data_IF_538292681889
#
_entry.id   IF_538292681889
#
_cell.length_a   1.000
_cell.length_b   1.000
_cell.length_c   1.000
_cell.angle_alpha   90.00
_cell.angle_beta   90.00
_cell.angle_gamma   90.00
#
_symmetry.space_group_name_H-M   'P 1'
#
loop_
_entity.id
_entity.type
_entity.pdbx_description
1 polymer ?
#
# COMPACT_ATOMS: atom_id res chain seq x y z
N UNK A 1 -8.69 -35.32 -29.48
CA UNK A 1 -7.25 -35.19 -28.56
C UNK A 1 -7.66 -33.91 -28.32
N UNK A 2 -8.41 -33.65 -27.69
CA UNK A 2 -9.32 -32.25 -27.08
C UNK A 2 -8.27 -32.13 -26.08
N UNK A 3 -7.49 -30.95 -25.48
CA UNK A 3 -6.81 -30.73 -24.49
C UNK A 3 -7.12 -29.61 -24.10
N UNK A 4 -8.34 -29.65 -22.76
CA UNK A 4 -9.06 -28.52 -22.21
C UNK A 4 -7.96 -27.81 -21.26
N UNK A 5 -7.45 -26.70 -21.69
CA UNK A 5 -6.87 -25.67 -20.60
C UNK A 5 -7.78 -25.68 -19.57
N UNK A 6 -7.59 -26.53 -18.25
CA UNK A 6 -7.45 -25.66 -17.22
C UNK A 6 -6.88 -24.28 -16.57
N UNK A 7 -7.49 -23.32 -16.94
CA UNK A 7 -7.04 -22.23 -16.36
C UNK A 7 -7.58 -22.41 -14.73
N UNK A 8 -6.62 -22.71 -13.83
CA UNK A 8 -6.98 -22.25 -12.01
C UNK A 8 -7.29 -20.99 -11.89
N UNK A 9 -8.78 -20.84 -12.01
CA UNK A 9 -8.91 -19.61 -11.13
C UNK A 9 -8.44 -19.73 -9.58
N UNK A 10 -7.26 -18.92 -9.09
CA UNK A 10 -6.80 -18.42 -7.96
C UNK A 10 -7.90 -17.95 -7.52
N UNK A 11 -9.09 -17.94 -6.89
CA UNK A 11 -10.30 -16.74 -6.21
C UNK A 11 -9.45 -15.76 -5.87
N UNK A 12 -9.50 -14.58 -6.63
CA UNK A 12 -9.38 -13.72 -6.22
C UNK A 12 -10.09 -13.06 -5.47
N UNK A 13 -9.96 -12.99 -4.17
CA UNK A 13 -10.47 -12.91 -2.62
C UNK A 13 -10.52 -11.10 -3.05
N UNK A 14 -11.13 -10.41 -3.46
CA UNK A 14 -11.49 -8.79 -3.56
C UNK A 14 -11.94 -8.16 -2.58
N UNK A 15 -10.71 -7.99 -1.26
CA UNK A 15 -11.47 -7.67 -0.19
C UNK A 15 -12.30 -6.65 -0.26
N UNK A 16 -13.24 -6.45 0.28
CA UNK A 16 -14.18 -5.22 0.16
C UNK A 16 -13.89 -4.29 1.37
N UNK A 17 -13.78 -2.81 0.79
CA UNK A 17 -13.41 -1.74 1.71
C UNK A 17 -14.22 -1.96 2.78
N UNK A 18 -13.66 -1.29 4.30
CA UNK A 18 -14.27 -0.56 5.20
C UNK A 18 -15.16 0.46 5.05
N UNK A 19 -16.46 0.68 5.74
CA UNK A 19 -16.91 1.84 5.41
C UNK A 19 -16.46 3.01 5.82
N UNK A 20 -15.13 3.53 6.25
CA UNK A 20 -14.35 3.99 6.57
C UNK A 20 -13.71 4.35 5.44
N UNK A 21 -12.89 2.99 4.64
CA UNK A 21 -12.07 3.42 3.55
C UNK A 21 -13.50 3.85 1.97
N UNK A 22 -14.75 3.69 2.49
CA UNK A 22 -15.72 3.96 1.28
C UNK A 22 -15.67 5.18 1.55
N UNK A 23 -15.58 5.68 2.54
CA UNK A 23 -16.16 7.36 2.85
C UNK A 23 -15.07 8.27 2.50
N UNK A 24 -13.89 7.78 3.20
CA UNK A 24 -12.33 8.56 2.66
C UNK A 24 -12.46 8.54 1.03
N UNK A 25 -12.63 7.32 0.63
CA UNK A 25 -12.65 7.44 -1.21
C UNK A 25 -13.48 8.31 -1.73
N UNK A 26 -14.99 8.59 -0.97
CA UNK A 26 -16.07 9.47 -1.51
C UNK A 26 -15.39 10.73 -1.44
N UNK A 27 -14.38 11.07 -0.79
CA UNK A 27 -13.71 12.81 -0.77
C UNK A 27 -12.73 13.11 -1.70
N UNK A 28 -12.35 12.00 -2.59
CA UNK A 28 -11.36 11.66 -2.78
C UNK A 28 -11.64 11.91 -4.76
N UNK A 29 -10.86 12.58 -5.58
CA UNK A 29 -11.03 13.34 -6.99
C UNK A 29 -10.11 12.17 -7.85
N UNK A 30 -10.42 11.31 -8.67
CA UNK A 30 -9.72 10.78 -9.69
C UNK A 30 -8.98 11.77 -10.75
N UNK A 31 -7.85 11.24 -11.51
CA UNK A 31 -7.58 12.11 -12.68
C UNK A 31 -7.87 11.38 -13.48
N UNK A 32 -8.74 12.05 -14.47
CA UNK A 32 -9.39 12.13 -15.60
C UNK A 32 -8.55 11.34 -16.98
N UNK A 33 -7.56 11.78 -16.85
CA UNK A 33 -6.11 11.08 -17.78
C UNK A 33 -6.14 9.73 -17.22
N UNK A 34 -6.17 9.19 -16.65
CA UNK A 34 -6.00 7.79 -16.23
C UNK A 34 -7.31 6.72 -15.82
N UNK A 35 -8.38 7.29 -16.06
CA UNK A 35 -9.81 6.85 -16.16
C UNK A 35 -9.61 6.21 -17.55
N UNK A 36 -9.97 4.62 -17.67
CA UNK A 36 -10.02 3.95 -18.70
C UNK A 36 -11.83 3.30 -18.19
N UNK A 37 -13.19 3.35 -19.33
CA UNK A 37 -14.18 2.88 -19.02
C UNK A 37 -14.29 1.40 -19.28
N UNK A 38 -13.17 0.97 -20.39
CA UNK A 38 -13.22 -0.08 -20.99
C UNK A 38 -12.03 -1.20 -21.20
N UNK A 39 -12.17 -1.66 -20.59
CA UNK A 39 -11.54 -3.07 -19.79
C UNK A 39 -10.90 -3.71 -20.72
N UNK A 40 -11.32 -3.74 -22.26
CA UNK A 40 -10.35 -4.46 -23.27
C UNK A 40 -9.44 -3.69 -24.03
N UNK A 41 -9.63 -2.18 -23.74
CA UNK A 41 -8.32 -1.10 -24.08
C UNK A 41 -7.58 -1.84 -23.40
N UNK A 42 -7.69 -1.86 -22.25
CA UNK A 42 -6.64 -2.51 -21.18
C UNK A 42 -5.89 -3.54 -21.67
N UNK A 43 -6.69 -4.57 -21.83
CA UNK A 43 -6.24 -6.02 -22.27
C UNK A 43 -5.94 -6.20 -22.86
N UNK A 44 -6.15 -5.70 -24.85
CA UNK A 44 -5.36 -5.49 -25.86
C UNK A 44 -3.84 -4.53 -25.83
N UNK A 45 -3.98 -3.26 -25.30
CA UNK A 45 -2.66 -2.80 -25.07
C UNK A 45 -1.49 -3.19 -24.48
N UNK A 46 -2.01 -4.51 -23.00
CA UNK A 46 -0.68 -5.18 -22.38
C UNK A 46 -0.48 -6.37 -23.51
N UNK A 47 -1.72 -7.02 -24.42
CA UNK A 47 -1.28 -8.00 -25.29
C UNK A 47 -0.49 -7.48 -26.75
N UNK A 48 -0.94 -6.43 -26.91
CA UNK A 48 -0.07 -5.98 -27.97
C UNK A 48 1.37 -5.07 -27.68
N UNK A 49 1.65 -5.06 -26.73
CA UNK A 49 3.17 -5.22 -25.93
C UNK A 49 4.16 -6.78 -25.86
N UNK A 50 3.14 -7.46 -25.97
CA UNK A 50 3.52 -8.65 -25.60
C UNK A 50 3.97 -9.45 -24.13
N UNK A 51 3.04 -8.68 -23.22
CA UNK A 51 2.81 -8.72 -21.90
C UNK A 51 1.89 -9.32 -21.66
N UNK A 52 1.87 -10.59 -20.38
CA UNK A 52 0.47 -11.79 -20.34
C UNK A 52 -0.43 -10.18 -19.64
N UNK A 53 -1.62 -11.13 -19.61
CA UNK A 53 -2.78 -10.30 -18.97
C UNK A 53 -2.91 -10.39 -16.91
N UNK A 54 -2.83 -9.72 -16.66
CA UNK A 54 -2.41 -10.42 -15.36
C UNK A 54 -3.97 -9.34 -14.66
N UNK A 55 -5.36 -10.11 -14.17
CA UNK A 55 -6.36 -9.61 -13.51
C UNK A 55 -5.87 -8.83 -12.39
N UNK A 56 -5.34 -8.72 -12.12
CA UNK A 56 -5.55 -7.79 -10.62
C UNK A 56 -4.71 -6.43 -11.00
N UNK A 57 -3.62 -6.79 -11.88
CA UNK A 57 -2.96 -5.28 -12.90
C UNK A 57 -4.37 -4.57 -13.68
N UNK A 58 -5.23 -5.17 -14.04
CA UNK A 58 -6.20 -4.68 -14.86
C UNK A 58 -7.56 -4.31 -14.33
N UNK A 59 -7.41 -5.08 -13.02
CA UNK A 59 -8.65 -4.44 -11.71
C UNK A 59 -8.25 -3.37 -11.54
N UNK A 60 -6.54 -2.81 -10.82
CA UNK A 60 -6.28 -2.31 -10.61
C UNK A 60 -6.61 -0.36 -11.53
N UNK A 61 -6.36 -0.76 -13.04
CA UNK A 61 -6.56 -0.08 -13.91
C UNK A 61 -7.86 0.11 -13.75
N UNK A 62 -8.60 -0.70 -13.69
CA UNK A 62 -9.84 -0.02 -13.83
C UNK A 62 -10.16 0.78 -12.82
N UNK A 63 -10.22 0.12 -11.57
CA UNK A 63 -10.63 0.71 -10.26
C UNK A 63 -9.77 2.14 -9.64
N UNK A 64 -8.80 1.71 -9.51
CA UNK A 64 -7.92 2.81 -8.80
C UNK A 64 -7.36 3.49 -9.47
N UNK A 65 -6.80 3.69 -10.81
CA UNK A 65 -5.93 4.54 -11.61
C UNK A 65 -6.55 6.00 -11.38
N UNK A 66 -5.53 6.66 -11.47
CA UNK A 66 -5.91 8.24 -10.96
C UNK A 66 -6.63 8.72 -9.97
N UNK A 67 -6.71 7.94 -8.71
CA UNK A 67 -6.58 8.39 -7.58
C UNK A 67 -5.80 9.30 -6.83
N UNK A 68 -5.71 10.08 -5.74
CA UNK A 68 -5.31 10.73 -5.28
C UNK A 68 -5.27 10.23 -3.91
N UNK A 69 -4.59 9.97 -3.06
CA UNK A 69 -4.57 9.29 -1.76
C UNK A 69 -3.94 10.47 -1.03
N UNK A 70 -4.58 11.37 -0.01
CA UNK A 70 -3.98 12.03 0.81
C UNK A 70 -4.39 12.13 2.46
N UNK A 71 -3.82 12.24 2.96
CA UNK A 71 -3.89 12.58 4.42
C UNK A 71 -4.21 14.61 4.94
N UNK A 72 -5.48 14.42 5.45
CA UNK A 72 -5.68 15.64 6.13
C UNK A 72 -4.72 16.52 7.26
N UNK A 73 -4.52 17.74 6.62
CA UNK A 73 -3.03 18.47 6.84
C UNK A 73 -1.87 18.59 6.70
N UNK A 74 -1.73 17.23 5.65
CA UNK A 74 -0.82 17.05 5.03
C UNK A 74 -0.23 16.71 3.43
N UNK A 75 -0.68 17.93 2.96
CA UNK A 75 -0.81 17.68 1.21
C UNK A 75 0.58 16.90 0.62
N UNK A 76 1.89 16.84 1.18
CA UNK A 76 3.16 16.47 0.58
C UNK A 76 2.95 15.33 0.85
N UNK A 77 2.07 14.41 1.29
CA UNK A 77 2.10 12.77 2.03
C UNK A 77 0.86 12.53 1.20
N UNK A 78 1.62 12.77 -0.57
CA UNK A 78 0.14 12.32 -1.38
C UNK A 78 0.58 11.42 -2.03
N UNK A 79 -0.16 10.13 -2.27
CA UNK A 79 0.19 9.24 -2.97
C UNK A 79 -0.65 9.14 -4.18
N UNK A 80 -0.27 9.30 -5.46
CA UNK A 80 -0.99 9.17 -7.12
C UNK A 80 -0.67 8.16 -7.39
N UNK A 81 -2.07 7.31 -7.49
CA UNK A 81 -2.22 5.99 -7.93
C UNK A 81 -2.83 5.96 -9.21
N UNK A 82 -1.36 6.28 -10.15
CA UNK A 82 -1.28 5.77 -11.67
C UNK A 82 -0.60 4.72 -12.27
N UNK A 83 -1.40 3.95 -12.78
CA UNK A 83 -0.35 3.37 -13.87
C UNK A 83 -0.71 3.44 -15.68
N UNK A 84 -1.45 3.21 -16.41
CA UNK A 84 -1.54 3.59 -17.47
C UNK A 84 -2.89 5.11 -17.91
N UNK A 85 -1.92 5.87 -18.39
CA UNK A 85 -2.91 6.77 -19.04
C UNK A 85 -3.82 6.41 -19.96
N UNK A 86 -4.82 6.88 -20.45
CA UNK A 86 -5.30 7.01 -21.43
C UNK A 86 -4.95 6.99 -23.07
N UNK A 87 -3.99 8.65 -23.11
CA UNK A 87 -2.86 8.59 -24.21
C UNK A 87 -2.37 7.46 -24.54
N UNK A 88 -1.27 6.62 -23.00
CA UNK A 88 -0.52 5.93 -23.29
C UNK A 88 -1.67 5.05 -24.34
N UNK A 89 -2.59 4.18 -23.49
CA UNK A 89 -3.16 2.96 -23.78
C UNK A 89 -3.68 3.32 -25.63
N UNK A 90 -3.76 4.48 -25.88
CA UNK A 90 -4.35 5.18 -27.26
C UNK A 90 -3.19 4.62 -28.44
N UNK A 91 -2.40 5.47 -27.59
CA UNK A 91 -1.26 5.36 -28.28
C UNK A 91 -0.18 4.35 -28.66
N UNK A 92 -0.59 2.78 -28.21
CA UNK A 92 0.09 2.01 -27.80
C UNK A 92 1.69 2.52 -27.09
N UNK A 93 1.90 3.32 -26.12
CA UNK A 93 2.95 3.53 -25.83
C UNK A 93 3.67 1.98 -24.54
N UNK A 94 5.33 1.94 -25.07
CA UNK A 94 5.66 1.19 -23.97
C UNK A 94 5.24 0.90 -22.45
N UNK A 95 5.19 -0.37 -22.27
CA UNK A 95 4.16 -0.06 -20.79
C UNK A 95 5.60 -0.68 -20.03
N UNK A 96 6.19 0.54 -18.88
CA UNK A 96 7.09 0.06 -17.89
C UNK A 96 6.65 -1.31 -17.06
N UNK A 97 7.64 -2.12 -17.88
CA UNK A 97 7.23 -3.70 -17.00
C UNK A 97 8.75 -4.57 -17.13
N UNK A 98 8.75 -5.03 -15.96
CA UNK A 98 9.75 -5.95 -16.04
C UNK A 98 10.05 -7.13 -14.98
N UNK A 99 10.85 -8.17 -15.05
CA UNK A 99 10.45 -9.29 -14.22
C UNK A 99 11.30 -9.49 -13.22
N UNK A 100 11.31 -9.87 -12.06
CA UNK A 100 12.21 -10.47 -10.84
C UNK A 100 12.11 -11.73 -10.29
N UNK A 101 12.63 -12.61 -10.18
CA UNK A 101 12.73 -13.73 -9.73
C UNK A 101 11.16 -14.41 -10.59
N UNK A 102 11.53 -14.17 -11.63
CA UNK A 102 9.97 -15.25 -12.62
C UNK A 102 8.61 -14.14 -12.28
N UNK A 103 8.58 -12.98 -11.56
CA UNK A 103 7.32 -12.13 -11.41
C UNK A 103 7.33 -10.81 -12.04
N UNK A 104 6.23 -10.61 -12.99
CA UNK A 104 6.31 -9.43 -13.40
C UNK A 104 5.72 -7.66 -12.29
N UNK A 105 6.28 -6.92 -12.75
CA UNK A 105 6.30 -5.46 -12.12
C UNK A 105 6.05 -4.52 -12.55
N UNK A 106 4.69 -3.56 -12.35
CA UNK A 106 4.34 -2.36 -13.21
C UNK A 106 4.94 -1.30 -12.87
N UNK A 107 5.53 -0.51 -12.98
CA UNK A 107 5.84 1.06 -12.46
C UNK A 107 4.65 1.42 -12.54
N UNK A 108 4.12 2.08 -11.10
CA UNK A 108 2.83 2.53 -11.16
C UNK A 108 2.75 3.27 -9.92
N UNK A 109 2.15 4.77 -9.45
CA UNK A 109 1.98 5.82 -8.68
C UNK A 109 3.04 6.68 -8.63
N UNK A 110 3.32 7.68 -7.49
CA UNK A 110 4.23 8.34 -7.39
C UNK A 110 4.21 9.28 -6.26
N UNK A 111 4.98 9.42 -5.14
CA UNK A 111 4.91 9.87 -3.71
C UNK A 111 5.42 11.32 -3.73
N UNK A 112 5.24 12.02 -3.83
CA UNK A 112 5.69 13.64 -3.76
C UNK A 112 6.71 13.53 -2.43
N UNK A 113 6.61 12.96 -1.69
CA UNK A 113 8.07 13.03 -0.32
C UNK A 113 8.60 12.33 -0.40
N UNK A 114 8.98 11.20 -1.36
CA UNK A 114 10.23 10.29 -1.69
C UNK A 114 10.20 9.60 -3.00
N UNK A 115 11.34 10.05 -3.52
CA UNK A 115 12.10 9.74 -5.05
C UNK A 115 11.85 8.17 -4.80
N UNK A 116 10.82 7.25 -5.07
CA UNK A 116 11.02 5.54 -4.76
C UNK A 116 10.08 5.45 -5.82
N UNK A 117 10.98 4.43 -6.96
CA UNK A 117 10.06 3.64 -7.77
C UNK A 117 8.83 2.70 -7.53
N UNK A 118 7.53 3.25 -6.91
CA UNK A 118 6.44 2.19 -6.72
C UNK A 118 6.10 1.05 -7.88
N UNK A 119 6.15 0.08 -7.60
CA UNK A 119 5.40 -1.17 -8.58
C UNK A 119 4.35 -1.68 -7.77
N UNK A 120 3.36 -2.67 -9.27
CA UNK A 120 2.48 -3.13 -8.35
C UNK A 120 2.92 -4.90 -9.26
N UNK A 121 2.88 -5.32 -8.42
CA UNK A 121 2.73 -7.14 -8.58
C UNK A 121 2.16 -7.38 -9.92
N UNK A 122 2.34 -8.70 -10.63
CA UNK A 122 1.40 -9.23 -11.67
C UNK A 122 -0.41 -9.53 -10.85
N UNK A 123 0.03 -10.16 -9.48
CA UNK A 123 -0.79 -10.68 -7.97
C UNK A 123 -1.40 -9.44 -7.35
N UNK A 124 -0.90 -8.00 -7.84
CA UNK A 124 -1.52 -7.05 -7.16
C UNK A 124 -0.65 -6.64 -5.86
N UNK A 125 0.07 -6.98 -5.40
CA UNK A 125 0.82 -6.31 -4.45
C UNK A 125 1.21 -5.24 -4.53
N UNK A 126 1.41 -4.57 -3.64
CA UNK A 126 2.13 -2.75 -3.84
C UNK A 126 3.26 -3.42 -3.26
N UNK A 127 4.35 -2.78 -3.90
CA UNK A 127 6.33 -3.22 -3.82
C UNK A 127 6.70 -1.57 -3.96
N UNK A 128 7.87 -1.78 -3.62
CA UNK A 128 8.88 -0.94 -4.01
C UNK A 128 10.34 -1.14 -4.73
N UNK A 129 10.48 -1.17 -5.94
CA UNK A 129 11.66 -1.36 -6.65
C UNK A 129 12.89 -0.35 -6.21
N UNK A 130 14.17 -1.34 -5.75
CA UNK A 130 15.09 -1.23 -5.12
C UNK A 130 16.31 -0.89 -6.67
N UNK A 131 15.97 -0.19 -7.51
CA UNK A 131 17.00 -0.51 -8.71
C UNK A 131 18.56 -0.69 -8.39
N UNK A 132 19.31 -0.47 -7.54
CA UNK A 132 20.81 -0.44 -7.07
C UNK A 132 21.11 -2.09 -7.00
N UNK A 133 19.57 -2.65 -6.51
CA UNK A 133 19.80 -4.46 -5.57
C UNK A 133 19.01 -5.02 -6.29
N UNK A 134 18.41 -4.79 -7.08
CA UNK A 134 17.56 -5.06 -8.51
C UNK A 134 16.55 -6.27 -7.40
N UNK A 135 15.75 -5.50 -6.23
CA UNK A 135 15.03 -6.06 -5.37
C UNK A 135 13.70 -5.03 -5.59
N UNK A 136 12.85 -6.50 -4.93
CA UNK A 136 11.45 -5.63 -4.92
C UNK A 136 11.52 -5.80 -3.42
N UNK A 137 10.41 -4.28 -2.85
CA UNK A 137 10.40 -4.62 -1.41
C UNK A 137 8.36 -4.59 -0.98
N UNK A 138 7.60 -5.44 -0.70
CA UNK A 138 6.17 -5.79 -0.75
C UNK A 138 6.22 -5.27 0.80
N UNK A 139 4.78 -3.61 0.51
CA UNK A 139 4.20 -3.11 1.52
C UNK A 139 2.87 -3.13 1.16
N UNK A 140 2.44 -3.61 0.94
CA UNK A 140 1.20 -4.03 0.91
C UNK A 140 0.64 -5.18 0.30
N UNK A 141 -0.56 -6.22 0.58
CA UNK A 141 -0.74 -7.44 0.13
C UNK A 141 -1.40 -7.21 -1.00
N UNK A 142 -2.01 -5.84 -1.13
CA UNK A 142 -2.89 -5.41 -2.55
C UNK A 142 -3.09 -3.35 -2.23
N UNK A 143 -4.02 -3.10 -3.05
CA UNK A 143 -4.11 -1.79 -3.13
C UNK A 143 -5.31 -1.39 -2.48
N UNK A 144 -6.10 -2.45 -1.93
CA UNK A 144 -7.03 -2.09 -0.80
C UNK A 144 -6.57 -1.71 0.42
N UNK A 145 -5.69 -2.33 0.83
CA UNK A 145 -4.66 -2.67 1.99
C UNK A 145 -3.93 -0.94 2.25
N UNK A 146 -3.76 -0.84 1.27
CA UNK A 146 -3.00 0.95 1.25
C UNK A 146 -4.29 1.81 1.25
N UNK A 147 -4.98 1.62 0.95
CA UNK A 147 -6.34 2.89 1.01
C UNK A 147 -6.80 2.20 2.07
N UNK A 148 -7.11 1.26 3.25
CA UNK A 148 -7.10 1.21 3.87
C UNK A 148 -6.27 2.10 5.65
N UNK A 149 -5.02 1.67 4.99
CA UNK A 149 -4.00 2.77 6.11
C UNK A 149 -4.56 4.30 5.42
N UNK A 150 -4.10 4.57 4.41
CA UNK A 150 -4.60 5.86 3.83
C UNK A 150 -5.70 6.13 4.66
N UNK A 151 -7.08 5.94 4.54
CA UNK A 151 -7.97 5.99 5.49
C UNK A 151 -8.19 5.60 6.64
N UNK A 152 -7.64 5.34 7.32
CA UNK A 152 -7.51 5.12 9.08
C UNK A 152 -6.23 6.49 9.15
N UNK A 153 -5.25 6.56 8.38
CA UNK A 153 -4.37 7.69 8.69
C UNK A 153 -4.95 9.28 8.98
N UNK A 154 -6.27 9.08 7.86
CA UNK A 154 -6.72 10.38 7.61
C UNK A 154 -7.94 10.74 9.01
N UNK A 155 -8.47 9.43 9.25
CA UNK A 155 -8.82 9.36 10.27
C UNK A 155 -8.25 10.07 11.91
N UNK A 156 -7.18 9.62 12.09
CA UNK A 156 -6.89 9.81 13.42
C UNK A 156 -6.63 11.62 13.27
N UNK A 157 -5.58 12.19 12.15
CA UNK A 157 -5.40 13.66 11.73
C UNK A 157 -6.75 14.01 12.01
N UNK A 158 -7.71 13.54 11.27
CA UNK A 158 -8.95 14.59 11.61
C UNK A 158 -9.67 15.01 12.96
N UNK A 159 -9.08 13.16 13.51
CA UNK A 159 -9.56 13.59 15.31
C UNK A 159 -8.41 13.91 15.95
N UNK A 160 -7.96 14.89 15.60
CA UNK A 160 -6.77 15.61 15.81
C UNK A 160 -5.45 14.67 17.12
N UNK A 161 -5.57 13.68 16.96
CA UNK A 161 -4.89 12.58 17.55
C UNK A 161 -3.07 13.16 17.27
N UNK A 162 -2.20 13.19 18.39
CA UNK A 162 -1.06 13.64 18.37
C UNK A 162 -0.50 12.43 17.52
N UNK A 163 0.58 12.72 16.85
CA UNK A 163 1.54 11.66 15.56
C UNK A 163 3.28 12.40 16.03
N UNK A 164 3.50 11.37 16.77
CA UNK A 164 4.49 11.06 17.29
C UNK A 164 5.78 11.82 15.83
N UNK A 165 6.63 12.44 16.15
CA UNK A 165 8.05 13.50 14.93
C UNK A 165 8.83 12.04 14.09
N UNK A 166 9.07 11.30 15.16
CA UNK A 166 9.86 10.38 14.88
C UNK A 166 9.25 8.50 14.56
N UNK A 167 9.76 7.92 13.58
CA UNK A 167 9.99 6.30 13.82
C UNK A 167 10.78 5.68 14.12
N UNK A 168 10.63 4.81 14.64
CA UNK A 168 11.59 3.84 15.21
C UNK A 168 11.84 2.65 14.56
N UNK A 169 12.99 1.67 14.59
CA UNK A 169 13.08 0.65 13.79
C UNK A 169 12.64 -0.67 15.25
N UNK A 170 11.66 -1.50 14.41
CA UNK A 170 11.59 -2.29 15.26
C UNK A 170 12.90 -3.37 15.30
N UNK A 171 13.14 -3.87 16.90
CA UNK A 171 14.42 -4.65 16.76
C UNK A 171 14.14 -5.79 17.51
N UNK A 172 13.31 -6.25 18.17
CA UNK A 172 12.50 -7.29 18.77
C UNK A 172 10.68 -7.76 18.45
N UNK A 173 10.98 -8.16 17.14
CA UNK A 173 9.43 -8.54 16.51
C UNK A 173 8.59 -9.50 18.08
N UNK A 174 9.25 -10.57 18.39
CA UNK A 174 8.72 -11.37 19.23
C UNK A 174 7.74 -10.49 20.44
N UNK A 175 8.81 -9.64 21.19
CA UNK A 175 8.76 -8.69 22.24
C UNK A 175 6.90 -7.96 21.85
N UNK A 176 7.17 -7.13 20.55
CA UNK A 176 6.53 -6.74 20.29
C UNK A 176 4.84 -7.27 19.84
N UNK A 177 5.03 -8.72 19.49
CA UNK A 177 3.93 -9.63 19.01
C UNK A 177 3.35 -9.72 20.68
N UNK A 178 3.95 -10.01 21.58
CA UNK A 178 3.76 -10.24 22.98
C UNK A 178 2.81 -9.11 23.52
N UNK A 179 3.64 -7.73 23.41
CA UNK A 179 3.01 -7.03 24.09
C UNK A 179 1.90 -6.41 23.51
N UNK A 180 2.13 -6.23 22.22
CA UNK A 180 0.60 -5.83 21.27
C UNK A 180 -0.36 -6.89 21.34
N UNK A 181 -0.40 -8.06 21.84
CA UNK A 181 -1.62 -9.52 21.61
C UNK A 181 -3.04 -9.05 22.08
N UNK A 182 -2.98 -8.14 23.21
CA UNK A 182 -4.20 -7.67 23.76
C UNK A 182 -5.15 -6.71 22.88
N UNK A 183 -3.90 -6.20 21.98
CA UNK A 183 -4.62 -4.95 21.64
C UNK A 183 -5.44 -5.13 20.32
N UNK A 184 -6.41 -4.24 20.34
CA UNK A 184 -7.39 -4.25 19.07
C UNK A 184 -6.44 -3.94 17.61
N UNK A 185 -6.70 -4.85 16.98
CA UNK A 185 -5.96 -5.15 15.56
C UNK A 185 -6.77 -4.25 14.32
N UNK A 186 -6.51 -3.44 13.33
CA UNK A 186 -7.25 -3.06 12.16
C UNK A 186 -7.39 -4.12 11.05
N UNK A 187 -7.81 -5.12 11.25
CA UNK A 187 -7.27 -6.48 10.14
C UNK A 187 -7.63 -5.42 8.92
N UNK A 188 -8.51 -4.75 8.59
CA UNK A 188 -8.70 -4.24 7.07
C UNK A 188 -7.46 -3.59 6.57
N UNK A 189 -6.76 -2.87 7.67
CA UNK A 189 -5.83 -1.92 7.31
C UNK A 189 -4.15 -3.23 7.59
N UNK A 190 -4.43 -4.17 8.07
CA UNK A 190 -3.55 -4.69 8.70
C UNK A 190 -3.31 -5.96 7.65
N UNK A 191 -1.85 -6.61 7.14
CA UNK A 191 -2.11 -7.69 6.59
C UNK A 191 -0.14 -8.39 7.10
N UNK A 192 0.22 -8.96 5.98
CA UNK A 192 1.84 -9.16 6.46
C UNK A 192 3.03 -8.05 6.41
N UNK A 193 2.79 -7.20 5.86
CA UNK A 193 3.80 -6.50 5.53
C UNK A 193 3.74 -4.93 6.04
N UNK A 194 2.43 -4.65 6.43
CA UNK A 194 1.67 -3.51 7.31
C UNK A 194 0.82 -3.79 8.28
N UNK A 195 1.23 -3.74 9.70
CA UNK A 195 0.29 -3.36 10.41
C UNK A 195 -0.12 -2.41 11.64
N UNK A 196 -1.51 -2.66 11.51
CA UNK A 196 -2.50 -1.20 12.49
C UNK A 196 -2.54 -1.48 13.74
N UNK A 197 -2.22 -1.87 14.92
CA UNK A 197 -2.67 -2.02 16.21
C UNK A 197 -3.17 -0.98 17.09
N UNK A 198 -4.09 -0.57 18.07
CA UNK A 198 -4.43 0.01 19.18
C UNK A 198 -4.92 -0.32 20.51
N UNK A 199 -4.65 0.52 21.58
CA UNK A 199 -4.94 0.41 23.27
C UNK A 199 -5.31 1.69 23.34
N UNK A 200 -6.42 1.64 24.29
CA UNK A 200 -6.13 3.20 25.47
C UNK A 200 -6.66 3.76 24.73
N UNK A 201 -6.81 4.66 23.01
CA UNK A 201 -6.83 6.05 22.65
C UNK A 201 -4.61 5.89 21.91
N UNK A 202 -4.01 5.21 21.88
CA UNK A 202 -2.96 5.30 21.37
C UNK A 202 -3.16 4.06 20.53
N UNK A 203 -2.59 4.37 19.49
CA UNK A 203 -2.57 3.85 17.82
C UNK A 203 -1.00 3.36 17.88
N UNK A 204 -0.62 2.20 16.88
CA UNK A 204 0.51 1.92 16.38
C UNK A 204 0.75 1.24 14.83
N UNK A 205 1.20 2.04 14.13
CA UNK A 205 2.16 1.21 12.49
C UNK A 205 2.99 0.63 12.79
N UNK A 206 3.06 -0.64 12.28
CA UNK A 206 4.06 -1.39 12.49
C UNK A 206 4.30 -1.54 10.78
N UNK A 207 5.16 -1.36 9.65
CA UNK A 207 5.53 -1.17 8.60
C UNK A 207 6.95 -1.69 8.02
N UNK A 208 7.16 -1.87 6.84
CA UNK A 208 8.35 -1.90 6.45
C UNK A 208 8.80 -0.69 5.94
N UNK A 209 10.17 -0.81 6.41
CA UNK A 209 11.03 0.88 5.60
C UNK A 209 11.57 0.50 4.12
N UNK A 210 11.35 1.49 3.32
CA UNK A 210 11.01 1.78 2.37
C UNK A 210 12.79 1.48 2.10
N UNK A 211 13.78 1.88 2.28
CA UNK A 211 14.94 1.48 2.27
C UNK A 211 15.48 0.75 2.62
N UNK A 212 14.99 -0.39 3.08
CA UNK A 212 15.69 -1.22 3.61
C UNK A 212 14.44 -2.79 4.03
N UNK A 213 14.68 -4.11 2.90
CA UNK A 213 13.84 -4.81 2.53
C UNK A 213 13.66 -5.68 3.97
N UNK A 214 14.59 -5.70 5.05
CA UNK A 214 14.72 -6.63 5.95
C UNK A 214 13.76 -5.93 7.26
N UNK A 215 13.92 -4.48 7.47
CA UNK A 215 13.57 -3.78 8.30
C UNK A 215 12.18 -3.39 8.80
N UNK A 216 11.39 -3.71 9.82
CA UNK A 216 10.35 -2.76 10.22
C UNK A 216 10.57 -1.72 10.92
N UNK A 217 9.55 -0.86 10.63
CA UNK A 217 9.32 0.63 11.96
C UNK A 217 8.55 0.68 12.75
N UNK A 218 8.47 1.05 13.81
CA UNK A 218 7.43 1.63 14.46
C UNK A 218 6.43 2.76 14.50
N UNK A 219 5.79 3.27 14.14
CA UNK A 219 5.10 4.90 14.56
C UNK A 219 3.68 4.91 14.98
N UNK A 220 3.84 6.42 16.03
CA UNK A 220 2.85 6.37 16.90
C UNK A 220 1.73 7.17 16.79
N UNK A 221 0.79 7.57 17.39
CA UNK A 221 -0.45 8.07 17.47
C UNK A 221 -0.68 8.14 18.49
N UNK A 222 -1.63 8.99 18.87
CA UNK A 222 -2.66 9.33 20.20
C UNK A 222 -2.99 10.28 20.96
N UNK A 223 -3.84 10.38 21.84
CA UNK A 223 -4.59 11.60 22.55
C UNK A 223 -3.38 12.96 22.47
N UNK A 224 -2.30 12.37 22.98
CA UNK A 224 -1.51 13.36 23.20
C UNK A 224 -0.07 13.35 23.32
N UNK A 225 1.05 13.88 23.67
CA UNK A 225 2.19 13.81 23.29
C UNK A 225 3.22 12.99 24.59
N UNK A 226 2.48 13.33 25.72
CA UNK A 226 2.76 12.39 27.06
C UNK A 226 2.76 10.81 27.30
N UNK A 227 1.22 10.97 26.66
CA UNK A 227 1.13 8.72 26.16
C UNK A 227 1.73 8.84 25.51
N UNK A 228 2.55 9.21 24.57
CA UNK A 228 2.97 8.55 23.23
C UNK A 228 4.52 8.26 23.92
N UNK A 229 4.99 9.05 24.29
CA UNK A 229 6.43 8.97 24.55
C UNK A 229 6.63 8.08 25.78
N UNK A 230 5.44 8.02 26.60
CA UNK A 230 5.39 7.07 28.06
C UNK A 230 6.08 5.74 27.19
N UNK A 231 4.68 5.52 26.00
CA UNK A 231 5.00 4.08 25.44
C UNK A 231 6.39 3.77 24.91
N UNK A 232 6.79 4.58 24.16
CA UNK A 232 7.95 4.80 23.37
C UNK A 232 8.91 4.58 24.12
N UNK A 233 9.36 5.07 25.27
CA UNK A 233 10.18 5.17 26.55
C UNK A 233 9.95 3.26 26.92
N UNK A 234 9.07 2.85 27.31
CA UNK A 234 8.63 1.69 27.95
C UNK A 234 9.42 0.58 26.51
N UNK A 235 8.97 0.79 25.41
CA UNK A 235 9.32 0.15 24.38
C UNK A 235 11.12 0.14 23.98
N UNK A 236 11.47 1.01 24.75
CA UNK A 236 12.73 0.97 24.47
C UNK A 236 13.81 0.48 25.36
N UNK A 237 13.36 1.08 26.89
CA UNK A 237 13.49 -0.34 28.28
C UNK A 237 13.33 -1.19 27.83
N UNK A 238 12.36 -2.06 27.60
CA UNK A 238 12.06 -3.30 27.15
C UNK A 238 13.00 -3.95 25.54
N UNK A 239 13.58 -3.30 24.46
CA UNK A 239 14.45 -3.45 24.06
C UNK A 239 13.75 -3.64 22.90
N UNK A 240 12.42 -3.45 22.62
CA UNK A 240 11.67 -3.54 21.38
C UNK A 240 12.00 -2.91 20.55
N UNK A 241 12.24 -1.44 20.45
CA UNK A 241 12.59 -0.31 19.54
C UNK A 241 13.89 0.22 19.63
N UNK A 242 14.36 0.80 18.55
CA UNK A 242 15.99 1.74 19.13
C UNK A 242 15.28 2.85 18.67
#
# INVERSE_FOLDING_TARGET
>A
MLVLYYYSIREINIEMLSNRAYKYLSTIKRDKNYIVDDRSKVVKYMEGQGIPVFEAVVNYQMKYSGLKLGVYGKPREMFKAWLFSAKEILKNAPIDCFEVNGRHYFDFGDYEAAPVSFVLAEDGEVCIYDELRDAVNCLYSSFEKLIEGYALHDLLRRDQQYEHPYYYNLINEKAFATQTSQYFRYSRASDAYNEWVSMNGIFIQKSKWLSDSGLSFLHFYGGNQVTCEALIQKMKDEGIVD
#
